data_IF_214803538118
#
_entry.id   IF_214803538118
#
_cell.length_a   1.000
_cell.length_b   1.000
_cell.length_c   1.000
_cell.angle_alpha   90.00
_cell.angle_beta   90.00
_cell.angle_gamma   90.00
#
_symmetry.space_group_name_H-M   'P 1'
#
loop_
_entity.id
_entity.type
_entity.pdbx_description
1 polymer ?
#
# COMPACT_ATOMS: atom_id res chain seq x y z
N UNK A 1 -23.65 24.58 1.66
CA UNK A 1 -23.35 23.37 2.53
C UNK A 1 -22.45 22.38 1.51
N UNK A 2 -21.79 21.78 2.38
CA UNK A 2 -20.66 20.73 2.30
C UNK A 2 -21.17 19.78 2.18
N UNK A 3 -21.63 18.53 0.88
CA UNK A 3 -21.57 16.98 1.78
C UNK A 3 -20.84 16.48 0.99
N UNK A 4 -20.52 15.48 2.12
CA UNK A 4 -19.37 14.59 2.15
C UNK A 4 -19.91 13.30 2.40
N UNK A 5 -19.06 12.01 1.74
CA UNK A 5 -19.74 11.11 1.54
C UNK A 5 -18.19 10.31 2.54
N UNK A 6 -18.65 9.88 3.83
CA UNK A 6 -17.53 9.73 4.95
C UNK A 6 -18.21 8.23 5.70
N UNK A 7 -17.16 7.84 6.22
CA UNK A 7 -17.68 6.52 7.33
C UNK A 7 -17.94 7.01 8.61
N UNK A 8 -18.52 6.74 9.17
CA UNK A 8 -19.31 6.29 10.49
C UNK A 8 -19.15 5.58 11.09
N UNK A 9 -18.83 4.97 12.31
CA UNK A 9 -18.22 4.19 12.98
C UNK A 9 -19.82 3.83 13.71
N UNK A 10 -19.51 2.19 13.71
CA UNK A 10 -20.48 1.51 14.39
C UNK A 10 -20.02 0.32 14.80
N UNK A 11 -20.84 -0.81 15.60
CA UNK A 11 -20.41 -1.83 16.33
C UNK A 11 -19.39 -1.81 17.55
N UNK A 12 -18.77 -2.69 18.47
CA UNK A 12 -18.86 -3.14 19.80
C UNK A 12 -17.47 -2.59 19.76
N UNK A 13 -16.55 -2.50 20.81
CA UNK A 13 -15.10 -2.51 21.45
C UNK A 13 -14.50 -3.42 20.96
N UNK A 14 -13.61 -3.72 19.91
CA UNK A 14 -13.12 -4.39 19.35
C UNK A 14 -12.77 -5.25 18.16
N UNK A 15 -14.39 -4.87 17.42
CA UNK A 15 -15.36 -5.15 16.72
C UNK A 15 -15.80 -4.05 15.82
N UNK A 16 -14.82 -2.99 15.20
CA UNK A 16 -15.34 -2.03 14.30
C UNK A 16 -16.34 -2.48 13.23
N UNK A 17 -16.99 -1.46 12.60
CA UNK A 17 -18.23 -2.22 11.42
C UNK A 17 -18.76 -0.20 11.08
N UNK A 18 -18.21 -0.24 9.67
CA UNK A 18 -18.22 1.35 9.29
C UNK A 18 -19.59 1.44 8.34
N UNK A 19 -20.30 2.12 8.45
CA UNK A 19 -21.41 2.53 7.55
C UNK A 19 -20.99 4.22 6.46
N UNK A 20 -20.90 4.05 5.22
CA UNK A 20 -20.57 4.72 4.25
C UNK A 20 -21.89 5.63 4.37
N UNK A 21 -21.73 6.92 4.62
CA UNK A 21 -22.57 7.87 5.39
C UNK A 21 -22.64 9.11 3.89
N UNK A 22 -23.66 9.55 3.63
CA UNK A 22 -23.75 11.00 3.02
C UNK A 22 -24.07 12.29 4.51
N UNK A 23 -23.60 13.14 4.57
CA UNK A 23 -23.68 13.89 5.67
C UNK A 23 -22.65 14.85 5.53
N UNK A 24 -23.50 15.97 5.79
CA UNK A 24 -22.81 17.58 6.53
C UNK A 24 -21.43 17.34 6.89
N UNK A 25 -20.21 18.78 6.07
CA UNK A 25 -19.08 18.44 6.85
C UNK A 25 -19.04 18.63 8.02
N UNK A 26 -19.90 19.63 8.58
CA UNK A 26 -19.76 19.96 9.82
C UNK A 26 -19.99 19.21 11.00
N UNK A 27 -21.17 18.13 10.36
CA UNK A 27 -21.62 16.76 11.52
C UNK A 27 -20.68 16.05 11.64
N UNK A 28 -20.80 15.76 13.27
CA UNK A 28 -20.11 14.76 13.99
C UNK A 28 -19.82 13.65 13.38
N UNK A 29 -18.82 13.11 13.43
CA UNK A 29 -18.69 11.35 12.18
C UNK A 29 -19.43 10.49 12.73
N UNK A 30 -20.27 10.45 14.19
CA UNK A 30 -21.18 9.63 13.92
C UNK A 30 -22.36 10.00 14.22
N UNK A 31 -22.37 11.23 14.24
CA UNK A 31 -23.96 12.05 14.01
C UNK A 31 -24.83 11.54 13.23
N UNK A 32 -25.63 12.84 13.06
CA UNK A 32 -26.93 12.49 12.02
C UNK A 32 -26.29 12.66 10.57
N UNK A 33 -26.71 11.94 9.51
CA UNK A 33 -26.34 11.89 8.25
C UNK A 33 -27.68 11.78 7.57
N UNK A 34 -27.81 12.20 6.59
CA UNK A 34 -28.95 12.37 5.25
C UNK A 34 -29.21 10.87 4.30
N UNK A 35 -27.92 9.57 4.61
CA UNK A 35 -28.50 9.01 3.42
C UNK A 35 -27.37 7.60 3.99
N UNK A 36 -27.63 6.32 3.84
CA UNK A 36 -26.66 5.41 4.33
C UNK A 36 -26.29 4.99 2.81
N UNK A 37 -25.23 5.02 2.32
CA UNK A 37 -24.86 4.18 0.72
C UNK A 37 -24.16 3.24 0.68
N UNK A 38 -23.43 2.48 1.66
CA UNK A 38 -22.63 1.56 2.00
C UNK A 38 -22.73 1.49 3.46
N UNK A 39 -21.77 -0.04 3.33
CA UNK A 39 -21.25 -0.79 4.72
C UNK A 39 -19.61 -0.71 4.22
N UNK A 40 -18.76 -0.81 5.42
CA UNK A 40 -17.61 -1.50 5.06
C UNK A 40 -16.89 -2.07 6.49
N UNK A 41 -16.62 -3.85 6.44
CA UNK A 41 -16.34 -4.34 7.50
C UNK A 41 -15.39 -4.22 7.57
N UNK A 42 -13.69 -3.55 8.17
CA UNK A 42 -12.87 -4.89 7.89
C UNK A 42 -12.40 -5.08 8.70
N UNK A 43 -13.27 -6.21 9.52
CA UNK A 43 -12.36 -7.42 10.02
C UNK A 43 -12.66 -8.79 8.86
N UNK A 44 -13.48 -8.81 8.16
CA UNK A 44 -13.70 -9.68 6.97
C UNK A 44 -12.62 -9.47 5.97
N UNK A 45 -11.74 -10.84 5.43
CA UNK A 45 -11.06 -10.49 4.65
C UNK A 45 -10.67 -9.37 3.54
N UNK A 46 -9.45 -9.41 2.86
CA UNK A 46 -9.25 -8.15 1.92
C UNK A 46 -10.27 -9.11 0.55
N UNK A 47 -10.02 -10.52 0.49
CA UNK A 47 -10.69 -11.19 -0.62
C UNK A 47 -11.99 -11.27 -1.08
N UNK A 48 -12.99 -11.05 0.56
CA UNK A 48 -14.20 -11.16 0.40
C UNK A 48 -15.12 -10.39 0.06
N UNK A 49 -15.90 -10.32 -1.18
CA UNK A 49 -16.68 -9.50 -1.93
C UNK A 49 -17.62 -8.79 -0.82
N UNK A 50 -17.71 -9.04 0.13
CA UNK A 50 -18.89 -8.62 1.61
C UNK A 50 -18.06 -7.78 2.32
N UNK A 51 -16.76 -7.60 2.28
CA UNK A 51 -16.32 -6.34 2.99
C UNK A 51 -16.12 -4.98 2.76
N UNK A 52 -16.77 -4.61 1.72
CA UNK A 52 -17.17 -3.76 0.97
C UNK A 52 -18.26 -3.44 0.40
N UNK A 53 -19.71 -2.98 0.50
CA UNK A 53 -20.50 -3.37 -0.08
C UNK A 53 -21.29 -1.53 -0.25
N UNK A 54 -21.84 -1.73 -1.48
CA UNK A 54 -21.96 0.07 -2.06
C UNK A 54 -22.92 -0.07 -2.81
N UNK A 55 -24.00 1.02 -2.62
CA UNK A 55 -25.23 1.15 -3.83
C UNK A 55 -24.65 2.19 -4.59
N UNK A 56 -24.13 1.66 -5.64
CA UNK A 56 -23.44 2.39 -7.05
C UNK A 56 -24.60 3.89 -7.26
N UNK A 57 -25.72 3.44 -7.72
CA UNK A 57 -26.96 4.56 -8.07
C UNK A 57 -26.49 5.12 -7.26
N UNK A 58 -26.90 5.36 -5.96
CA UNK A 58 -27.22 6.45 -4.84
C UNK A 58 -25.80 6.91 -5.20
N UNK A 59 -24.61 6.75 -5.05
CA UNK A 59 -23.17 7.06 -4.78
C UNK A 59 -22.98 8.10 -6.02
N UNK A 60 -23.58 7.46 -6.99
CA UNK A 60 -23.48 8.28 -8.52
C UNK A 60 -24.34 9.30 -8.13
N UNK A 61 -25.59 9.21 -7.65
CA UNK A 61 -26.46 10.51 -7.83
C UNK A 61 -25.63 11.56 -6.96
N UNK A 62 -24.98 11.44 -5.72
CA UNK A 62 -24.58 12.27 -4.41
C UNK A 62 -23.37 12.74 -5.34
N UNK A 63 -22.36 11.93 -6.15
CA UNK A 63 -21.19 12.61 -6.65
C UNK A 63 -21.45 13.62 -7.85
N UNK A 64 -22.59 13.48 -8.71
CA UNK A 64 -23.33 14.11 -9.65
C UNK A 64 -23.92 15.46 -9.50
N UNK A 65 -24.32 15.71 -7.89
CA UNK A 65 -24.78 16.89 -6.77
C UNK A 65 -23.56 17.76 -6.34
N UNK A 66 -22.79 16.55 -6.27
CA UNK A 66 -21.14 17.37 -5.91
C UNK A 66 -20.98 17.26 -4.76
N UNK A 67 -21.12 15.97 -3.72
CA UNK A 67 -20.66 15.04 -2.69
C UNK A 67 -19.61 15.02 -2.34
N UNK A 68 -18.11 15.39 -2.11
CA UNK A 68 -16.94 15.07 -1.81
C UNK A 68 -16.74 14.00 -1.15
N UNK A 69 -16.02 12.75 -1.38
CA UNK A 69 -15.63 11.69 -0.87
C UNK A 69 -14.34 11.87 0.28
N UNK A 70 -14.26 11.30 1.27
CA UNK A 70 -13.23 11.30 1.98
C UNK A 70 -11.96 10.18 1.26
N UNK A 71 -10.86 10.35 1.80
CA UNK A 71 -9.86 9.31 1.07
C UNK A 71 -10.16 7.92 0.85
N UNK A 72 -10.28 7.82 2.29
CA UNK A 72 -10.74 6.13 2.37
C UNK A 72 -11.84 5.67 0.94
N UNK A 73 -13.10 6.43 1.47
CA UNK A 73 -13.66 5.70 0.44
C UNK A 73 -13.43 6.81 -1.20
N UNK A 74 -12.90 7.32 -1.14
CA UNK A 74 -12.31 7.57 -2.41
C UNK A 74 -11.65 6.05 -2.95
N UNK A 75 -10.83 5.42 -2.09
CA UNK A 75 -10.59 4.73 -2.16
C UNK A 75 -11.67 3.46 -2.85
N UNK A 76 -12.21 2.78 -2.24
CA UNK A 76 -13.07 2.29 -2.14
C UNK A 76 -14.27 2.11 -3.17
N UNK A 77 -14.25 3.68 -3.62
CA UNK A 77 -14.85 3.99 -5.36
C UNK A 77 -14.33 3.68 -6.37
N UNK A 78 -13.00 4.08 -6.23
CA UNK A 78 -11.61 3.65 -7.25
C UNK A 78 -11.68 2.05 -7.47
N UNK A 79 -11.62 1.27 -6.58
CA UNK A 79 -11.43 -0.05 -6.33
C UNK A 79 -13.31 -0.48 -7.31
N UNK A 80 -14.35 0.17 -7.21
CA UNK A 80 -15.38 -0.07 -7.51
C UNK A 80 -15.45 0.30 -9.08
N UNK A 81 -14.23 0.82 -9.50
CA UNK A 81 -14.62 1.69 -10.61
C UNK A 81 -15.32 2.88 -11.12
N UNK A 82 -15.79 3.62 -9.88
CA UNK A 82 -16.50 4.47 -9.77
C UNK A 82 -15.68 5.95 -9.46
N UNK A 83 -14.60 6.61 -9.36
CA UNK A 83 -13.87 7.27 -9.02
C UNK A 83 -12.31 6.94 -9.57
N UNK A 84 -11.40 8.43 -9.21
CA UNK A 84 -10.22 8.37 -9.44
C UNK A 84 -9.44 7.57 -8.30
N UNK A 85 -8.19 6.76 -8.31
CA UNK A 85 -7.86 7.16 -6.69
C UNK A 85 -7.07 8.29 -6.69
N UNK A 86 -7.09 8.44 -5.32
CA UNK A 86 -6.46 9.81 -4.55
C UNK A 86 -5.22 9.06 -4.44
N UNK A 87 -4.12 10.44 -4.94
CA UNK A 87 -2.71 10.19 -4.69
C UNK A 87 -2.48 10.15 -3.52
N UNK A 88 -1.36 9.29 -3.27
CA UNK A 88 -0.76 9.68 -2.03
C UNK A 88 0.37 10.60 -1.82
N UNK A 89 0.11 11.34 -0.92
CA UNK A 89 1.23 12.49 -0.59
C UNK A 89 2.28 11.76 -0.18
N UNK A 90 3.13 12.77 -1.15
CA UNK A 90 4.78 12.04 -0.75
C UNK A 90 5.03 12.34 0.64
N UNK A 91 4.40 12.84 1.63
CA UNK A 91 4.97 13.17 2.88
C UNK A 91 5.67 12.39 3.62
N UNK A 92 5.78 10.85 2.97
CA UNK A 92 6.46 9.76 4.08
C UNK A 92 7.75 9.77 3.20
N UNK A 93 8.83 10.49 3.14
CA UNK A 93 10.21 9.83 2.55
C UNK A 93 11.20 9.22 3.49
N UNK A 94 9.93 9.00 5.27
CA UNK A 94 10.71 8.47 6.04
C UNK A 94 11.30 6.94 5.63
N UNK A 95 10.69 6.21 4.67
CA UNK A 95 11.46 5.28 4.42
C UNK A 95 12.51 4.90 3.84
N UNK A 96 13.00 5.86 2.31
CA UNK A 96 13.84 5.94 2.28
C UNK A 96 14.88 6.40 2.97
N UNK A 97 16.12 5.84 2.62
CA UNK A 97 17.39 6.17 3.38
C UNK A 97 17.75 7.57 3.16
N UNK A 98 18.31 8.26 3.90
CA UNK A 98 19.30 9.63 3.95
C UNK A 98 19.96 9.37 3.02
N UNK A 99 20.19 10.85 2.44
CA UNK A 99 20.91 10.63 1.32
C UNK A 99 22.45 10.04 1.63
N UNK A 100 23.10 9.97 2.46
CA UNK A 100 24.63 9.38 2.34
C UNK A 100 24.43 7.83 2.50
N UNK A 101 22.73 7.04 3.25
CA UNK A 101 22.94 5.84 2.78
C UNK A 101 22.50 5.60 1.39
N UNK A 102 22.14 6.49 0.30
CA UNK A 102 21.77 6.33 -0.89
C UNK A 102 23.09 6.05 -1.55
N UNK A 103 23.60 6.82 -1.45
CA UNK A 103 25.72 7.29 -2.25
C UNK A 103 26.41 6.12 -1.49
N UNK A 104 26.20 5.38 -0.43
CA UNK A 104 26.85 4.02 -0.29
C UNK A 104 26.51 2.79 -0.68
N UNK A 105 24.65 2.56 -1.04
CA UNK A 105 23.85 1.46 -2.04
C UNK A 105 24.40 1.60 -3.30
N UNK A 106 24.58 3.22 -3.74
CA UNK A 106 24.96 3.08 -5.15
C UNK A 106 26.19 3.28 -5.56
N UNK A 107 27.24 3.44 -4.29
CA UNK A 107 28.37 2.62 -4.64
C UNK A 107 28.60 1.45 -4.64
N UNK A 108 27.78 0.49 -3.44
CA UNK A 108 28.04 -0.70 -3.76
C UNK A 108 27.38 -1.73 -4.87
N UNK A 109 26.28 -0.89 -5.46
CA UNK A 109 25.68 -1.43 -6.78
C UNK A 109 26.23 -1.25 -7.92
N UNK A 110 27.43 0.15 -8.02
CA UNK A 110 28.07 0.48 -8.63
C UNK A 110 29.51 -0.33 -8.80
N UNK A 111 29.87 -0.93 -7.72
CA UNK A 111 31.28 -1.65 -6.65
C UNK A 111 30.74 -3.25 -7.60
N UNK A 112 29.32 -3.69 -7.42
CA UNK A 112 29.07 -4.71 -7.72
C UNK A 112 28.63 -4.99 -9.51
N UNK A 113 28.35 -4.06 -10.04
CA UNK A 113 28.23 -3.68 -11.54
C UNK A 113 29.84 -3.43 -12.18
N UNK A 114 30.62 -3.53 -11.68
CA UNK A 114 32.01 -3.02 -12.31
C UNK A 114 32.20 -4.70 -12.98
N UNK A 115 32.70 -4.65 -14.08
CA UNK A 115 32.61 -6.29 -14.45
C UNK A 115 34.06 -6.63 -14.16
N UNK A 116 34.07 -7.68 -13.68
CA UNK A 116 35.71 -7.76 -13.51
C UNK A 116 36.08 -8.58 -14.90
N UNK A 117 37.22 -7.61 -14.98
CA UNK A 117 38.53 -7.70 -16.04
C UNK A 117 39.02 -7.21 -15.84
N UNK A 118 40.33 -7.99 -16.11
CA UNK A 118 41.82 -8.72 -15.82
C UNK A 118 42.34 -8.88 -14.52
N UNK A 119 42.19 -10.16 -14.39
CA UNK A 119 43.38 -10.82 -13.49
C UNK A 119 43.94 -11.53 -14.90
N UNK A 120 45.54 -11.09 -15.01
CA UNK A 120 46.58 -11.46 -15.68
C UNK A 120 47.02 -13.35 -15.17
N UNK A 121 46.51 -14.59 -15.78
CA UNK A 121 47.57 -15.66 -16.00
C UNK A 121 48.97 -15.44 -15.69
N UNK A 122 49.50 -16.34 -14.48
CA UNK A 122 51.04 -16.44 -14.61
C UNK A 122 50.57 -17.74 -13.32
N UNK A 123 50.69 -19.01 -14.32
CA UNK A 123 51.64 -19.99 -14.52
C UNK A 123 53.19 -20.30 -13.81
N UNK A 124 52.89 -21.40 -13.09
CA UNK A 124 53.80 -22.20 -13.07
C UNK A 124 53.18 -23.53 -12.18
N UNK A 125 53.04 -24.27 -12.96
CA UNK A 125 53.90 -25.71 -13.47
C UNK A 125 54.89 -25.99 -12.17
N UNK A 126 55.03 -27.60 -12.27
CA UNK A 126 55.81 -28.61 -11.18
C UNK A 126 55.42 -28.64 -9.72
N UNK A 127 55.80 -29.94 -9.37
CA UNK A 127 55.73 -30.95 -9.43
C UNK A 127 55.70 -32.00 -8.47
N UNK A 128 55.02 -33.27 -8.33
CA UNK A 128 55.77 -34.43 -7.99
C UNK A 128 55.00 -35.23 -6.58
N UNK A 129 54.44 -35.71 -7.03
CA UNK A 129 53.77 -36.97 -6.54
C UNK A 129 55.31 -38.28 -6.09
N UNK A 130 55.53 -39.02 -5.34
CA UNK A 130 54.84 -39.83 -5.18
C UNK A 130 54.40 -40.75 -3.58
N UNK A 131 53.60 -41.36 -3.61
CA UNK A 131 53.67 -42.60 -2.94
C UNK A 131 53.79 -43.21 -1.73
N UNK A 132 52.97 -44.00 -1.08
CA UNK A 132 53.31 -45.53 -0.58
C UNK A 132 53.48 -44.71 1.45
N UNK A 133 52.42 -45.30 2.18
CA UNK A 133 51.92 -47.05 2.15
C UNK A 133 51.08 -47.10 3.06
N UNK A 134 49.96 -48.10 3.20
CA UNK A 134 49.45 -48.53 4.44
C UNK A 134 50.62 -49.90 5.24
N UNK A 135 50.56 -50.64 6.01
CA UNK A 135 49.09 -51.02 6.85
C UNK A 135 49.01 -51.06 8.29
N UNK A 136 47.76 -51.31 8.83
CA UNK A 136 47.78 -52.19 9.87
C UNK A 136 46.09 -52.01 10.77
#
# INVERSE_FOLDING_TARGET
MSIRIRLSRGGAKKRPYYRVVIADSRSPRDGRYIERVGTYDPMLPKDSGQRVTLNEERIKYWLGVGAQPSDRVARFLADANMGEKPAIPEQTKQHLPKAKAQERLKEAEEAVNAPAEEAPAEETAAEEAPAEEAPA
#
